data_IF_788453750277
#
_entry.id   IF_788453750277
#
_cell.length_a   1.000
_cell.length_b   1.000
_cell.length_c   1.000
_cell.angle_alpha   90.00
_cell.angle_beta   90.00
_cell.angle_gamma   90.00
#
_symmetry.space_group_name_H-M   'P 1'
#
loop_
_entity.id
_entity.type
_entity.pdbx_description
1 polymer ?
#
# COMPACT_ATOMS: atom_id res chain seq x y z
N UNK A 1 17.33 -8.90 5.32
CA UNK A 1 17.23 -9.47 4.10
C UNK A 1 17.66 -10.95 4.42
N UNK A 2 18.54 -10.82 5.02
CA UNK A 2 19.77 -12.31 5.58
C UNK A 2 19.33 -12.66 6.54
N UNK A 3 18.76 -11.81 6.90
CA UNK A 3 17.81 -12.83 8.61
C UNK A 3 17.10 -14.12 8.22
N UNK A 4 16.23 -13.75 7.33
CA UNK A 4 15.19 -15.11 6.66
C UNK A 4 16.18 -16.25 6.17
N UNK A 5 16.68 -15.45 5.61
CA UNK A 5 17.55 -16.73 4.62
C UNK A 5 18.88 -17.30 5.59
N UNK A 6 19.41 -16.69 6.55
CA UNK A 6 20.24 -17.15 7.35
C UNK A 6 19.26 -18.49 8.40
N UNK A 7 18.43 -17.97 8.64
CA UNK A 7 17.34 -18.46 9.85
C UNK A 7 17.24 -20.26 9.40
N UNK A 8 16.98 -20.16 7.57
CA UNK A 8 17.08 -21.63 6.99
C UNK A 8 17.94 -22.14 7.03
N UNK A 9 19.09 -21.43 6.72
CA UNK A 9 20.31 -22.05 6.58
C UNK A 9 20.65 -23.05 7.60
N UNK A 10 20.53 -22.68 8.45
CA UNK A 10 20.63 -23.59 9.81
C UNK A 10 19.60 -24.73 10.30
N UNK A 11 18.68 -24.90 8.93
CA UNK A 11 17.40 -26.37 9.17
C UNK A 11 16.76 -25.41 10.49
N UNK A 12 17.36 -24.81 11.57
CA UNK A 12 16.28 -24.72 12.35
C UNK A 12 15.35 -23.44 12.11
N UNK A 13 14.21 -23.22 12.80
CA UNK A 13 13.45 -22.27 12.27
C UNK A 13 13.03 -21.42 13.72
N UNK A 14 13.39 -20.45 13.80
CA UNK A 14 13.02 -19.33 14.64
C UNK A 14 11.98 -18.47 14.06
N UNK A 15 11.14 -18.59 15.24
CA UNK A 15 10.37 -17.23 15.00
C UNK A 15 10.63 -16.14 15.21
N UNK A 16 10.30 -15.81 13.92
CA UNK A 16 10.62 -14.06 14.68
C UNK A 16 9.40 -13.67 15.10
N UNK A 17 9.80 -12.06 15.58
CA UNK A 17 8.57 -11.29 16.08
C UNK A 17 7.57 -11.21 15.00
N UNK A 18 7.87 -10.66 13.90
CA UNK A 18 7.17 -10.71 13.14
C UNK A 18 5.63 -11.79 12.66
N UNK A 19 6.41 -13.42 12.59
CA UNK A 19 5.86 -14.36 12.63
C UNK A 19 4.78 -14.90 13.59
N UNK A 20 5.40 -14.52 15.04
CA UNK A 20 4.57 -14.87 16.29
C UNK A 20 3.36 -13.51 15.90
N UNK A 21 3.76 -12.09 15.68
CA UNK A 21 2.75 -11.26 15.73
C UNK A 21 1.77 -11.66 14.68
N UNK A 22 1.78 -12.04 13.45
CA UNK A 22 1.13 -12.51 12.59
C UNK A 22 0.24 -13.58 12.64
N UNK A 23 0.59 -14.69 13.52
CA UNK A 23 0.18 -15.95 14.00
C UNK A 23 -0.99 -15.24 14.83
N UNK A 24 -0.50 -14.40 15.82
CA UNK A 24 -1.63 -14.13 17.28
C UNK A 24 -2.49 -13.14 16.21
N UNK A 25 -2.35 -12.10 15.46
CA UNK A 25 -3.46 -11.72 14.54
C UNK A 25 -4.48 -12.28 13.83
N UNK A 26 -3.74 -13.59 13.14
CA UNK A 26 -4.68 -14.01 12.54
C UNK A 26 -5.61 -15.09 13.63
N UNK A 27 -5.40 -15.47 14.57
CA UNK A 27 -6.18 -16.23 15.55
C UNK A 27 -7.06 -15.10 16.06
N UNK A 28 -6.77 -13.98 16.27
CA UNK A 28 -7.77 -13.23 17.16
C UNK A 28 -8.45 -12.96 15.95
N UNK A 29 -8.59 -12.67 14.42
CA UNK A 29 -9.19 -12.56 13.28
C UNK A 29 -10.18 -13.75 13.18
N UNK A 30 -9.74 -14.84 13.81
CA UNK A 30 -10.90 -15.73 12.97
C UNK A 30 -11.53 -16.14 14.85
N UNK A 31 -11.17 -15.66 15.29
CA UNK A 31 -12.85 -15.51 17.02
C UNK A 31 -13.53 -15.00 16.60
N UNK A 32 -13.02 -13.40 16.29
CA UNK A 32 -13.95 -12.29 15.26
C UNK A 32 -14.65 -13.11 14.51
N UNK A 33 -14.64 -13.85 13.85
CA UNK A 33 -15.48 -14.46 13.06
C UNK A 33 -15.16 -14.53 11.46
N UNK A 34 -13.94 -13.79 10.82
CA UNK A 34 -13.15 -14.30 9.82
C UNK A 34 -13.29 -15.26 9.12
N UNK A 35 -13.98 -15.54 7.95
CA UNK A 35 -14.20 -16.87 7.17
C UNK A 35 -13.34 -17.19 6.37
N UNK A 36 -12.16 -16.34 5.92
CA UNK A 36 -10.77 -16.75 5.33
C UNK A 36 -9.63 -15.77 5.93
N UNK A 37 -8.64 -16.73 6.01
CA UNK A 37 -7.40 -15.87 6.31
C UNK A 37 -6.34 -16.30 5.44
N UNK A 38 -6.16 -15.63 4.32
CA UNK A 38 -5.05 -16.26 3.53
C UNK A 38 -3.41 -15.49 3.38
N UNK A 39 -2.54 -16.54 3.62
CA UNK A 39 -1.03 -15.78 4.05
C UNK A 39 -0.14 -15.58 2.63
N UNK A 40 -0.48 -14.60 2.12
CA UNK A 40 0.58 -14.72 0.49
C UNK A 40 2.13 -14.62 1.10
N UNK A 41 2.87 -14.36 0.87
CA UNK A 41 4.23 -14.56 0.51
C UNK A 41 4.77 -13.46 -0.73
N UNK A 42 5.21 -12.38 -0.69
CA UNK A 42 5.43 -11.14 -1.38
C UNK A 42 6.59 -10.07 -0.89
N UNK A 43 7.13 -9.54 -1.93
CA UNK A 43 7.93 -9.08 -1.52
C UNK A 43 7.13 -7.14 -1.46
N UNK A 44 7.05 -6.14 -0.60
CA UNK A 44 6.95 -5.03 -0.71
C UNK A 44 7.83 -4.08 -0.96
N UNK A 45 7.55 -3.16 -1.92
CA UNK A 45 8.32 -2.19 -2.10
C UNK A 45 7.23 -0.86 -2.00
N UNK A 46 8.51 0.32 -1.36
CA UNK A 46 7.84 1.55 -1.18
C UNK A 46 8.78 2.65 -2.04
N UNK A 47 8.53 3.25 -3.18
CA UNK A 47 8.89 3.93 -3.88
C UNK A 47 8.49 5.57 -3.90
N UNK A 48 9.19 6.53 -3.76
CA UNK A 48 9.02 8.00 -3.52
C UNK A 48 9.54 8.79 -4.36
N UNK A 49 8.74 9.87 -4.80
CA UNK A 49 8.83 10.58 -6.04
C UNK A 49 8.86 12.31 -5.69
N UNK A 50 9.63 13.03 -5.84
CA UNK A 50 9.71 13.95 -4.98
C UNK A 50 9.87 15.02 -5.89
N UNK A 51 8.83 15.59 -6.24
CA UNK A 51 8.44 16.79 -7.69
C UNK A 51 8.74 18.08 -7.38
N UNK A 52 8.24 19.38 -7.92
CA UNK A 52 8.26 20.16 -7.75
C UNK A 52 7.84 20.71 -6.23
N UNK A 53 8.60 21.45 -5.68
CA UNK A 53 9.07 22.30 -4.16
C UNK A 53 8.47 20.64 -3.30
N UNK A 54 9.40 19.62 -3.44
CA UNK A 54 9.27 18.96 -2.44
C UNK A 54 8.06 17.78 -2.41
N UNK A 55 7.13 18.57 -3.44
CA UNK A 55 5.61 17.45 -3.24
C UNK A 55 6.13 15.98 -3.33
N UNK A 56 5.43 15.18 -2.83
CA UNK A 56 5.62 14.02 -2.62
C UNK A 56 4.76 13.20 -3.55
N UNK A 57 5.06 12.33 -4.11
CA UNK A 57 3.96 11.09 -4.54
C UNK A 57 4.73 9.85 -4.39
N UNK A 58 4.08 8.72 -3.89
CA UNK A 58 4.78 7.56 -3.39
C UNK A 58 3.51 6.71 -3.73
N UNK A 59 4.27 5.33 -3.96
CA UNK A 59 3.30 3.84 -4.39
C UNK A 59 4.04 3.15 -3.32
N UNK A 60 3.26 1.90 -3.08
CA UNK A 60 3.29 0.49 -2.96
C UNK A 60 2.96 -0.52 -3.52
N UNK A 61 4.16 -1.31 -3.91
CA UNK A 61 3.67 -2.42 -4.89
C UNK A 61 4.68 -3.76 -4.43
N UNK A 62 3.99 -4.83 -4.13
CA UNK A 62 4.12 -6.02 -4.19
C UNK A 62 4.49 -6.42 -5.25
N UNK A 63 5.23 -7.90 -5.39
CA UNK A 63 5.35 -8.78 -5.92
C UNK A 63 5.26 -10.19 -5.26
N UNK A 64 4.35 -11.34 -5.65
CA UNK A 64 3.97 -12.21 -4.65
C UNK A 64 5.04 -13.65 -5.09
N UNK A 65 5.65 -14.37 -4.54
CA UNK A 65 6.11 -15.25 -4.74
C UNK A 65 5.49 -16.37 -6.27
N UNK A 66 4.29 -15.88 -6.49
CA UNK A 66 4.06 -16.18 -7.90
C UNK A 66 4.01 -15.63 -8.87
N UNK A 67 4.56 -14.07 -9.03
CA UNK A 67 4.83 -13.60 -9.46
C UNK A 67 3.18 -12.78 -10.14
N UNK A 68 2.30 -12.26 -8.99
CA UNK A 68 1.16 -11.61 -8.76
C UNK A 68 1.31 -10.43 -8.74
N UNK A 69 1.20 -9.28 -8.99
CA UNK A 69 1.76 -7.60 -8.97
C UNK A 69 0.38 -7.07 -8.56
N UNK A 70 0.76 -6.00 -7.44
CA UNK A 70 -0.23 -5.06 -6.74
C UNK A 70 0.08 -3.98 -6.53
N UNK A 71 -0.67 -2.71 -6.51
CA UNK A 71 -0.27 -1.17 -6.83
C UNK A 71 -1.08 -0.90 -6.15
N UNK A 72 -0.07 -0.04 -5.46
CA UNK A 72 -0.91 1.32 -4.84
C UNK A 72 -0.41 2.38 -4.21
N UNK A 73 -0.97 3.63 -4.62
CA UNK A 73 -0.46 5.03 -4.51
C UNK A 73 -0.79 5.24 -2.70
N UNK A 74 -0.10 5.95 -2.46
CA UNK A 74 -0.32 6.32 -1.09
C UNK A 74 -0.28 7.57 -1.00
N UNK A 75 0.57 8.58 -1.78
CA UNK A 75 0.66 9.97 -1.76
C UNK A 75 0.65 10.55 -2.82
N UNK A 76 0.01 11.68 -3.06
CA UNK A 76 -0.29 12.29 -1.87
C UNK A 76 -1.54 12.17 -1.20
N UNK A 77 -2.81 11.21 -1.81
CA UNK A 77 -3.65 10.56 -1.17
C UNK A 77 -3.77 8.98 -1.83
N UNK A 78 -4.64 8.05 -0.77
CA UNK A 78 -4.41 6.71 -1.09
C UNK A 78 -5.36 6.47 -2.31
N UNK A 79 -4.63 5.17 -3.41
CA UNK A 79 -5.73 5.13 -4.46
C UNK A 79 -5.12 3.19 -4.27
N UNK A 80 -6.26 2.46 -3.98
CA UNK A 80 -5.90 1.18 -4.49
C UNK A 80 -6.02 0.70 -5.98
N UNK A 81 -4.90 -0.02 -6.97
CA UNK A 81 -5.27 -0.14 -8.04
C UNK A 81 -5.44 -2.06 -8.07
N UNK A 82 -4.80 -2.23 -7.16
CA UNK A 82 -5.56 -3.69 -6.55
C UNK A 82 -4.35 -4.53 -7.56
N UNK A 83 -4.91 -5.51 -8.12
CA UNK A 83 -3.62 -6.39 -9.40
C UNK A 83 -3.55 -5.80 -10.20
N UNK A 84 -2.30 -5.61 -10.73
CA UNK A 84 -1.74 -5.21 -12.37
C UNK A 84 -1.29 -6.71 -12.36
N UNK A 85 -1.68 -6.61 -14.06
CA UNK A 85 -0.84 -7.29 -14.79
C UNK A 85 0.33 -8.36 -15.12
N UNK A 86 1.47 -7.22 -15.08
CA UNK A 86 2.39 -7.37 -15.12
C UNK A 86 3.57 -6.59 -14.59
N UNK A 87 4.81 -6.92 -14.75
CA UNK A 87 5.97 -5.69 -14.34
C UNK A 87 5.88 -4.43 -14.88
N UNK A 88 5.52 -4.52 -16.13
CA UNK A 88 5.56 -3.45 -17.26
C UNK A 88 4.32 -2.46 -17.09
N UNK A 89 3.23 -2.90 -16.64
CA UNK A 89 1.79 -2.20 -16.39
C UNK A 89 2.00 -1.32 -15.11
N UNK A 90 3.19 -2.11 -14.09
CA UNK A 90 3.32 -1.07 -12.92
C UNK A 90 3.97 0.18 -13.21
N UNK A 91 5.22 -0.24 -13.76
CA UNK A 91 6.06 1.35 -14.61
C UNK A 91 5.12 1.92 -15.54
N UNK A 92 4.44 1.50 -16.63
CA UNK A 92 3.46 2.46 -16.93
C UNK A 92 2.94 3.16 -16.42
N UNK A 93 2.10 2.40 -15.37
CA UNK A 93 1.20 3.41 -14.46
C UNK A 93 1.57 4.34 -13.71
N UNK A 94 2.71 3.84 -13.01
CA UNK A 94 3.71 5.25 -12.34
C UNK A 94 3.95 6.10 -13.19
N UNK A 95 4.24 5.46 -14.02
CA UNK A 95 4.88 6.47 -15.06
C UNK A 95 3.91 7.55 -15.54
N UNK A 96 2.59 7.26 -15.84
CA UNK A 96 1.70 7.83 -16.26
C UNK A 96 1.29 9.07 -15.38
N UNK A 97 0.83 8.64 -14.23
CA UNK A 97 0.85 9.23 -12.51
C UNK A 97 1.32 10.32 -12.65
N UNK A 98 2.76 10.05 -12.34
CA UNK A 98 3.73 10.61 -12.38
C UNK A 98 3.70 12.01 -13.31
N UNK A 99 3.28 11.59 -14.30
CA UNK A 99 3.38 13.02 -15.24
C UNK A 99 2.26 13.48 -15.46
N UNK A 100 1.24 12.92 -14.74
CA UNK A 100 -0.26 13.66 -14.19
C UNK A 100 0.11 14.78 -13.36
N UNK A 101 0.82 14.21 -12.42
CA UNK A 101 0.84 15.08 -11.29
C UNK A 101 1.52 16.00 -11.48
N UNK A 102 3.06 15.69 -12.58
CA UNK A 102 3.58 17.21 -12.85
C UNK A 102 3.11 18.31 -13.52
N UNK A 103 2.05 17.99 -14.19
CA UNK A 103 1.38 18.87 -14.99
C UNK A 103 0.51 19.49 -14.22
N UNK A 104 -0.47 18.58 -13.59
CA UNK A 104 -1.06 19.62 -12.63
C UNK A 104 -0.26 20.40 -11.73
N UNK A 105 0.97 20.25 -11.12
CA UNK A 105 1.51 21.32 -10.30
C UNK A 105 1.78 22.38 -10.80
N UNK A 106 1.94 22.55 -12.36
CA UNK A 106 1.37 24.10 -13.26
C UNK A 106 0.18 24.68 -12.78
N UNK A 107 -1.00 23.64 -12.57
CA UNK A 107 -2.48 24.49 -12.66
C UNK A 107 -2.54 25.56 -11.53
N UNK A 108 -3.41 26.46 -11.19
CA UNK A 108 -3.37 27.36 -10.17
C UNK A 108 -4.32 27.04 -9.51
N UNK A 109 -5.20 25.62 -9.57
CA UNK A 109 -6.38 25.22 -8.88
C UNK A 109 -5.29 23.78 -8.48
N UNK A 110 -4.13 23.63 -8.46
CA UNK A 110 -3.22 22.41 -8.19
C UNK A 110 -3.60 22.33 -6.50
N UNK A 111 -3.08 23.19 -5.52
CA UNK A 111 -3.55 23.33 -4.22
C UNK A 111 -4.90 23.43 -3.34
N UNK A 112 -6.16 24.04 -4.63
CA UNK A 112 -7.14 23.74 -4.11
C UNK A 112 -7.33 22.11 -4.38
N UNK A 113 -7.17 21.64 -5.65
CA UNK A 113 -7.32 19.87 -5.69
C UNK A 113 -6.95 19.28 -4.69
N UNK A 114 -5.62 19.31 -4.19
CA UNK A 114 -5.00 18.52 -3.45
C UNK A 114 -5.83 18.36 -1.33
N UNK A 115 -6.31 19.74 -1.55
CA UNK A 115 -7.32 19.90 -0.20
C UNK A 115 -8.01 19.39 -0.16
N UNK A 116 -8.77 19.66 -1.26
CA UNK A 116 -9.90 18.76 -1.56
C UNK A 116 -10.19 17.76 -1.57
N UNK A 117 -9.04 16.31 -2.07
CA UNK A 117 -9.17 15.31 -1.86
C UNK A 117 -9.18 14.56 -0.49
N UNK A 118 -7.78 15.88 0.29
CA UNK A 118 -7.97 15.21 1.82
C UNK A 118 -8.91 16.05 2.72
N UNK A 119 -9.81 16.44 1.93
CA UNK A 119 -11.11 17.42 2.74
C UNK A 119 -12.08 15.62 2.62
N UNK A 120 -12.03 14.89 1.35
CA UNK A 120 -12.72 14.09 1.09
C UNK A 120 -12.46 12.87 1.66
N UNK A 121 -11.53 12.39 2.39
CA UNK A 121 -11.24 12.07 3.09
C UNK A 121 -11.42 11.64 4.05
N UNK A 122 -11.53 12.85 5.02
CA UNK A 122 -11.93 13.45 6.18
C UNK A 122 -13.63 13.31 6.35
N UNK A 123 -14.03 13.24 5.54
CA UNK A 123 -15.48 13.50 5.57
C UNK A 123 -16.00 11.86 5.25
N UNK A 124 -15.22 10.95 4.68
CA UNK A 124 -15.68 9.59 4.54
C UNK A 124 -15.18 8.95 5.73
N UNK A 125 -14.72 9.19 6.81
CA UNK A 125 -13.85 8.83 7.74
C UNK A 125 -15.44 9.50 9.29
N UNK A 126 -15.69 10.60 8.68
CA UNK A 126 -16.63 11.35 9.60
C UNK A 126 -17.77 10.42 8.75
N UNK A 127 -18.77 9.85 7.90
CA UNK A 127 -19.59 9.37 7.56
C UNK A 127 -19.56 8.25 8.11
N UNK A 128 -18.66 7.49 8.32
CA UNK A 128 -18.30 6.38 9.00
C UNK A 128 -18.72 6.33 10.52
N UNK A 129 -18.22 7.39 11.18
CA UNK A 129 -18.33 7.90 12.64
C UNK A 129 -19.94 7.75 12.76
N UNK A 130 -20.42 8.75 11.77
CA UNK A 130 -21.72 8.92 12.41
C UNK A 130 -22.76 7.45 12.42
N UNK A 131 -22.38 6.91 11.17
CA UNK A 131 -23.29 5.66 10.88
C UNK A 131 -22.99 4.94 11.57
N UNK A 132 -21.69 4.22 11.78
CA UNK A 132 -21.10 3.11 12.26
C UNK A 132 -21.51 3.15 13.80
N UNK A 133 -21.32 4.20 14.73
CA UNK A 133 -21.03 4.31 15.83
C UNK A 133 -22.77 4.50 16.66
N UNK A 134 -23.49 4.51 15.56
CA UNK A 134 -24.89 4.85 16.08
C UNK A 134 -25.85 3.70 16.67
#
# INVERSE_FOLDING_TARGET
MVSRRTLRQNGVYFMNANSISGDMINFRLRQLGATSIREVNSIMHIVRFQLENGFEVAYVFNITKNNKYFLQRMRPYALAHGKMADAESIVAFITEDIAKFRQAQHSSNFHTFIETASLMNTLTAKLEELFLNN
#
